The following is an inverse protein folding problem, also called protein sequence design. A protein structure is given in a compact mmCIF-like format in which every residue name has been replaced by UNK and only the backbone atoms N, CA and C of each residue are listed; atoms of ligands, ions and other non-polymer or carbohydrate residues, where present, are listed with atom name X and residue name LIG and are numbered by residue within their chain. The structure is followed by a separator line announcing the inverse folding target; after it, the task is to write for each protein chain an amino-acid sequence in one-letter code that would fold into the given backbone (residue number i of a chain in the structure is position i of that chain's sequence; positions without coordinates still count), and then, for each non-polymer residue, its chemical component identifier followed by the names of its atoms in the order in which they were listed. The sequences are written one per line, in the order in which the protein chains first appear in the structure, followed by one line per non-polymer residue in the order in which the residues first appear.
data_IF_038061128467
#
_entry.id   IF_038061128467
#
_cell.length_a   1.000
_cell.length_b   1.000
_cell.length_c   1.000
_cell.angle_alpha   90.00
_cell.angle_beta   90.00
_cell.angle_gamma   90.00
#
_symmetry.space_group_name_H-M   'P 1'
#
loop_
_entity.id
_entity.type
_entity.pdbx_description
1 polymer ?
#
# COMPACT_ATOMS: atom_id res chain seq x y z
N UNK A 1 -11.16 7.43 4.98
CA UNK A 1 -10.31 6.98 4.56
C UNK A 1 -10.75 6.04 3.05
N UNK A 2 -10.42 6.33 2.22
CA UNK A 2 -10.57 5.78 1.00
C UNK A 2 -9.69 4.72 0.31
N UNK A 3 -8.48 4.69 0.43
CA UNK A 3 -7.84 3.87 0.49
C UNK A 3 -7.68 2.69 1.26
N UNK A 4 -7.62 2.78 2.59
CA UNK A 4 -7.70 1.56 3.66
C UNK A 4 -8.84 0.78 3.42
N UNK A 5 -10.30 1.20 2.92
CA UNK A 5 -11.32 0.59 2.96
C UNK A 5 -11.07 -0.26 1.73
N UNK A 6 -10.97 -0.12 0.70
CA UNK A 6 -10.72 -0.88 -0.86
C UNK A 6 -9.27 -1.83 -0.28
N UNK A 7 -8.26 -1.59 0.37
CA UNK A 7 -7.03 -2.31 0.25
C UNK A 7 -7.00 -3.41 0.96
N UNK A 8 -5.88 -4.42 0.28
CA UNK A 8 -5.93 -6.43 1.01
C UNK A 8 -5.86 -6.36 1.97
N UNK A 9 -5.56 -5.19 2.31
CA UNK A 9 -5.91 -5.47 4.36
C UNK A 9 -7.05 -5.60 4.77
N UNK A 10 -7.93 -4.95 4.11
CA UNK A 10 -9.58 -5.42 4.43
C UNK A 10 -10.51 -5.96 3.33
N UNK A 11 -9.78 -5.71 1.77
CA UNK A 11 -10.68 -6.50 1.35
C UNK A 11 -9.87 -7.97 0.54
N UNK A 12 -9.74 -9.01 1.07
CA UNK A 12 -9.66 -10.30 1.10
C UNK A 12 -9.50 -10.99 -0.22
N UNK A 13 -11.41 -10.98 -0.70
CA UNK A 13 -11.36 -11.75 -2.39
C UNK A 13 -9.88 -10.91 -2.74
N UNK A 14 -9.40 -12.11 -4.24
CA UNK A 14 -8.66 -11.93 -4.97
C UNK A 14 -6.90 -11.91 -4.43
N UNK A 15 -6.81 -12.01 -3.07
CA UNK A 15 -5.38 -12.57 -2.65
C UNK A 15 -5.62 -14.15 -1.51
N UNK A 16 -4.58 -14.86 -1.92
CA UNK A 16 -4.70 -16.19 -1.25
C UNK A 16 -4.70 -15.88 0.44
N UNK A 17 -5.34 -16.50 1.30
CA UNK A 17 -5.12 -16.65 2.74
C UNK A 17 -4.03 -16.28 3.36
N UNK A 18 -2.74 -16.48 2.72
CA UNK A 18 -1.29 -16.30 3.39
C UNK A 18 -0.75 -15.32 2.38
N UNK A 19 -0.93 -14.73 1.76
CA UNK A 19 -0.92 -13.68 1.14
C UNK A 19 -1.53 -12.62 2.14
N UNK A 20 -3.19 -12.79 2.64
CA UNK A 20 -3.64 -11.96 3.20
C UNK A 20 -3.10 -11.18 4.86
N UNK A 21 -2.09 -13.14 5.24
CA UNK A 21 -2.00 -12.94 6.83
C UNK A 21 -0.40 -11.84 6.55
N UNK A 22 0.34 -12.38 5.31
CA UNK A 22 1.82 -11.36 5.10
C UNK A 22 1.34 -10.49 5.25
N UNK A 23 0.55 -9.69 4.41
CA UNK A 23 0.33 -8.43 4.39
C UNK A 23 0.13 -7.55 5.57
N UNK A 24 -0.71 -8.32 6.18
CA UNK A 24 -1.80 -7.87 7.53
C UNK A 24 -0.03 -7.52 8.82
N UNK A 25 0.29 -8.70 8.51
CA UNK A 25 1.64 -8.83 9.51
C UNK A 25 2.68 -7.42 9.38
N UNK A 26 2.95 -7.39 7.71
CA UNK A 26 3.75 -6.13 7.69
C UNK A 26 3.21 -5.26 8.02
N UNK A 27 1.81 -4.87 7.50
CA UNK A 27 1.44 -3.81 8.00
C UNK A 27 1.48 -3.16 10.14
N UNK A 28 1.48 -4.34 11.11
CA UNK A 28 1.53 -4.25 12.17
C UNK A 28 3.25 -4.02 12.93
N UNK A 29 4.06 -4.46 12.11
CA UNK A 29 5.56 -4.06 12.07
C UNK A 29 6.15 -3.27 11.83
N UNK A 30 5.66 -3.02 10.94
CA UNK A 30 6.83 -1.39 9.82
C UNK A 30 6.08 0.12 10.40
N UNK A 31 7.03 1.30 10.07
CA UNK A 31 7.08 2.21 10.88
C UNK A 31 6.16 3.37 9.58
N UNK A 32 5.49 4.81 10.38
CA UNK A 32 4.52 5.24 9.88
C UNK A 32 4.69 5.37 8.52
N UNK A 33 5.84 5.45 8.03
CA UNK A 33 6.27 6.11 6.54
C UNK A 33 6.03 5.11 5.67
N UNK A 34 6.38 3.53 6.09
CA UNK A 34 5.89 2.92 5.30
C UNK A 34 4.69 1.91 5.26
N UNK A 35 3.76 2.26 6.55
CA UNK A 35 2.29 2.24 6.67
C UNK A 35 1.82 3.04 6.12
N UNK A 36 1.84 4.36 5.53
CA UNK A 36 1.36 5.44 4.59
C UNK A 36 1.31 4.99 3.42
N UNK A 37 2.98 4.31 3.05
CA UNK A 37 2.79 3.88 1.35
C UNK A 37 2.39 2.56 0.90
N UNK A 38 1.91 1.75 2.01
CA UNK A 38 1.06 0.48 1.88
C UNK A 38 -0.27 0.78 1.67
N UNK A 39 -0.86 1.85 2.16
CA UNK A 39 -2.21 2.01 2.62
C UNK A 39 -2.48 2.94 1.44
N UNK A 40 -1.26 4.10 0.98
CA UNK A 40 -1.64 4.94 -0.04
C UNK A 40 -0.63 4.77 -0.72
N UNK A 41 -0.46 3.82 -1.63
CA UNK A 41 0.90 3.83 -3.12
C UNK A 41 1.08 5.03 -3.35
N UNK A 42 2.52 6.13 -3.05
CA UNK A 42 3.20 6.58 -4.04
C UNK A 42 3.23 6.70 -5.58
N UNK A 43 3.01 7.51 -6.23
CA UNK A 43 3.21 7.42 -7.46
C UNK A 43 4.03 8.50 -8.55
N UNK A 44 5.35 8.49 -8.47
CA UNK A 44 5.92 9.51 -9.53
C UNK A 44 6.15 9.49 -10.78
N UNK A 45 5.82 11.11 -10.88
CA UNK A 45 5.58 11.27 -12.77
C UNK A 45 7.17 11.85 -13.23
N UNK A 46 7.79 11.30 -14.07
CA UNK A 46 8.47 11.61 -14.75
C UNK A 46 8.34 12.02 -16.16
N UNK A 47 8.95 13.45 -16.69
CA UNK A 47 8.95 13.66 -17.73
C UNK A 47 10.52 14.30 -18.36
N UNK A 48 10.23 14.64 -19.75
CA UNK A 48 11.51 15.66 -20.31
C UNK A 48 11.73 17.09 -19.94
N UNK A 49 10.61 17.80 -19.15
CA UNK A 49 10.27 19.01 -19.00
C UNK A 49 10.65 19.10 -17.55
N UNK A 50 11.09 18.43 -16.77
CA UNK A 50 11.15 18.86 -15.34
C UNK A 50 11.82 18.05 -14.55
N UNK A 51 12.19 18.32 -13.64
CA UNK A 51 12.06 16.95 -12.29
C UNK A 51 11.12 15.96 -12.05
N UNK A 52 11.27 15.10 -11.56
CA UNK A 52 10.13 13.95 -10.99
C UNK A 52 8.97 14.68 -10.08
N UNK A 53 7.93 14.50 -10.45
CA UNK A 53 6.75 15.16 -9.70
C UNK A 53 6.13 13.59 -8.76
#
# INVERSE_FOLDING_TARGET
MYHLRRSQFLQVFNNSPDETAFYRHYLLVEDLTQCLVMIQPILYAYSFSGPPE
#
